data_IF_390711118170
#
_entry.id   IF_390711118170
#
_cell.length_a   1.000
_cell.length_b   1.000
_cell.length_c   1.000
_cell.angle_alpha   90.00
_cell.angle_beta   90.00
_cell.angle_gamma   90.00
#
_symmetry.space_group_name_H-M   'P 1'
#
loop_
_entity.id
_entity.type
_entity.pdbx_description
1 polymer ?
#
# COMPACT_ATOMS: atom_id res chain seq x y z
N UNK A 1 0.57 12.86 16.09
CA UNK A 1 -0.88 12.84 16.13
C UNK A 1 -1.58 13.51 14.81
N UNK A 2 -1.23 14.66 14.69
CA UNK A 2 -1.97 15.70 13.71
C UNK A 2 -0.94 15.65 12.64
N UNK A 3 0.17 14.87 12.61
CA UNK A 3 1.06 15.05 10.95
C UNK A 3 0.37 13.79 10.20
N UNK A 4 0.27 13.04 10.85
CA UNK A 4 -0.30 11.51 10.00
C UNK A 4 -1.51 12.06 9.84
N UNK A 5 -2.58 12.53 10.39
CA UNK A 5 -3.92 12.75 10.04
C UNK A 5 -4.10 13.95 8.78
N UNK A 6 -2.78 15.30 8.78
CA UNK A 6 -2.48 15.66 7.97
C UNK A 6 -2.03 15.19 6.45
N UNK A 7 -1.14 14.16 6.92
CA UNK A 7 -0.92 13.29 5.18
C UNK A 7 -1.57 12.08 5.01
N UNK A 8 -3.16 12.16 5.85
CA UNK A 8 -4.06 11.53 5.07
C UNK A 8 -5.12 12.36 4.44
N UNK A 9 -4.97 13.21 4.52
CA UNK A 9 -5.99 14.67 4.22
C UNK A 9 -5.39 14.87 2.52
N UNK A 10 -4.19 15.50 2.74
CA UNK A 10 -3.54 16.04 1.53
C UNK A 10 -3.41 14.53 0.30
N UNK A 11 -3.09 13.37 0.93
CA UNK A 11 -3.58 12.36 0.30
C UNK A 11 -5.10 11.95 -0.45
N UNK A 12 -5.30 12.13 0.26
CA UNK A 12 -6.82 12.16 -0.09
C UNK A 12 -7.49 12.94 -1.27
N UNK A 13 -7.03 14.67 -1.15
CA UNK A 13 -7.61 15.57 -1.53
C UNK A 13 -6.51 15.22 -2.97
N UNK A 14 -4.83 14.84 -3.24
CA UNK A 14 -4.44 14.39 -4.16
C UNK A 14 -4.71 12.98 -4.98
N UNK A 15 -5.95 12.91 -4.57
CA UNK A 15 -6.42 11.34 -5.04
C UNK A 15 -8.07 11.50 -5.85
N UNK A 16 -8.84 12.33 -4.55
CA UNK A 16 -10.15 12.46 -5.54
C UNK A 16 -10.69 13.28 -6.66
N UNK A 17 -11.81 13.50 -6.95
CA UNK A 17 -11.79 14.12 -8.03
C UNK A 17 -12.40 15.45 -8.18
N UNK A 18 -12.41 16.19 -7.04
CA UNK A 18 -12.65 17.13 -6.60
C UNK A 18 -11.71 18.26 -6.16
N UNK A 19 -11.74 19.53 -5.65
CA UNK A 19 -10.97 20.26 -5.44
C UNK A 19 -11.17 21.48 -4.36
N UNK A 20 -11.75 20.02 -3.29
CA UNK A 20 -12.42 21.02 -1.97
C UNK A 20 -11.62 19.86 -1.04
N UNK A 21 -10.73 20.31 -0.02
CA UNK A 21 -9.39 20.77 0.57
C UNK A 21 -10.20 19.74 2.31
N UNK A 22 -9.61 18.51 2.87
CA UNK A 22 -10.33 17.24 3.11
C UNK A 22 -9.54 18.23 4.47
N UNK A 23 -10.22 18.62 5.88
CA UNK A 23 -9.47 18.98 7.10
C UNK A 23 -8.72 19.29 7.58
N UNK A 24 -8.24 19.41 8.35
CA UNK A 24 -6.62 20.36 8.65
C UNK A 24 -5.52 19.55 7.90
N UNK A 25 -4.89 20.67 7.02
CA UNK A 25 -3.57 19.54 6.54
C UNK A 25 -3.73 18.88 5.12
N UNK A 26 -5.03 19.12 4.60
CA UNK A 26 -5.64 18.66 3.31
C UNK A 26 -5.05 20.20 2.37
N UNK A 27 -4.95 20.07 0.77
CA UNK A 27 -4.17 20.73 0.09
C UNK A 27 -4.64 20.23 -1.57
N UNK A 28 -5.07 21.53 -1.98
CA UNK A 28 -5.78 21.32 -3.43
C UNK A 28 -4.72 22.01 -4.69
N UNK A 29 -4.98 22.45 -5.51
CA UNK A 29 -4.44 23.24 -6.86
C UNK A 29 -3.85 24.30 -6.35
N UNK A 30 -4.99 25.23 -5.81
CA UNK A 30 -4.14 26.28 -5.44
C UNK A 30 -3.09 26.19 -4.31
N UNK A 31 -2.85 25.30 -3.49
CA UNK A 31 -1.63 24.82 -1.85
C UNK A 31 -0.52 24.77 -3.21
N UNK A 32 -0.72 23.69 -4.56
CA UNK A 32 0.17 23.31 -5.16
C UNK A 32 0.59 24.88 -6.15
N UNK A 33 0.00 25.55 -6.68
CA UNK A 33 0.14 26.17 -7.47
C UNK A 33 0.35 26.95 -7.12
N UNK A 34 1.21 27.45 -5.71
CA UNK A 34 1.75 28.58 -4.94
C UNK A 34 2.71 28.27 -4.82
N UNK A 35 4.14 27.21 -5.24
CA UNK A 35 4.91 26.95 -4.81
C UNK A 35 5.96 27.28 -6.15
N UNK A 36 7.24 27.14 -5.47
CA UNK A 36 8.42 27.80 -6.04
C UNK A 36 8.53 27.35 -7.28
N UNK A 37 7.62 25.86 -7.59
CA UNK A 37 7.39 25.44 -9.17
C UNK A 37 5.96 25.06 -8.94
N UNK A 38 5.23 25.64 -9.53
CA UNK A 38 3.86 25.19 -9.50
C UNK A 38 3.66 23.80 -10.46
N UNK A 39 2.56 23.43 -9.40
CA UNK A 39 1.89 21.95 -10.12
C UNK A 39 0.65 22.27 -9.76
N UNK A 40 0.01 20.92 -10.05
CA UNK A 40 -1.80 20.51 -9.69
C UNK A 40 -1.71 19.86 -8.80
N UNK A 41 -3.02 19.22 -7.95
CA UNK A 41 -2.82 18.21 -7.50
C UNK A 41 -3.15 17.05 -9.01
N UNK A 42 -3.22 15.64 -8.60
CA UNK A 42 -3.61 14.81 -9.66
C UNK A 42 -4.97 14.56 -9.96
N UNK A 43 -5.67 14.39 -8.75
CA UNK A 43 -7.23 14.29 -9.34
C UNK A 43 -7.33 12.68 -9.62
N UNK A 44 -6.73 11.57 -9.61
CA UNK A 44 -6.30 10.88 -9.86
C UNK A 44 -5.46 10.02 -8.94
N UNK A 45 -6.02 8.28 -9.71
CA UNK A 45 -4.62 7.35 -8.64
C UNK A 45 -3.41 7.79 -8.94
N UNK A 46 -2.68 7.29 -8.07
CA UNK A 46 -1.23 7.19 -8.09
C UNK A 46 -0.82 6.55 -9.10
N UNK A 47 -0.05 6.70 -9.70
CA UNK A 47 1.01 5.66 -10.71
C UNK A 47 2.16 5.02 -9.95
N UNK A 48 2.80 5.75 -9.30
CA UNK A 48 4.02 5.05 -8.07
C UNK A 48 4.02 5.55 -6.45
N UNK A 49 4.45 5.02 -5.64
CA UNK A 49 4.45 5.19 -4.59
C UNK A 49 5.67 7.01 -4.51
N UNK A 50 6.34 6.72 -5.58
CA UNK A 50 7.15 8.09 -5.24
C UNK A 50 6.75 8.73 -5.56
N UNK A 51 5.17 9.16 -5.92
CA UNK A 51 4.26 10.48 -6.04
C UNK A 51 4.14 11.33 -4.81
N UNK A 52 4.17 10.29 -4.02
CA UNK A 52 4.23 10.61 -2.16
C UNK A 52 5.40 12.36 -2.22
N UNK A 53 6.10 12.18 -3.03
CA UNK A 53 7.08 13.22 -2.78
C UNK A 53 6.39 14.57 -3.34
N UNK A 54 5.80 14.28 -3.67
CA UNK A 54 4.63 15.98 -4.49
C UNK A 54 3.36 16.38 -3.64
N UNK A 55 3.08 15.26 -2.44
CA UNK A 55 1.78 15.38 -1.46
C UNK A 55 2.37 16.43 -0.93
N UNK A 56 1.45 17.42 -0.20
CA UNK A 56 1.96 17.89 1.24
C UNK A 56 2.36 17.03 2.51
N UNK A 57 3.15 17.64 3.33
CA UNK A 57 3.66 16.69 4.18
C UNK A 57 4.27 15.35 4.33
N UNK A 58 4.32 15.11 3.47
CA UNK A 58 5.46 13.68 3.06
C UNK A 58 7.15 13.79 2.81
N UNK A 59 7.72 13.67 3.76
CA UNK A 59 9.40 14.30 3.33
C UNK A 59 9.85 13.02 2.61
N UNK A 60 10.97 12.90 2.69
CA UNK A 60 11.71 12.09 1.67
C UNK A 60 12.01 10.62 2.82
N UNK A 61 12.34 10.84 4.17
CA UNK A 61 12.17 10.32 5.69
C UNK A 61 10.81 9.34 6.29
N UNK A 62 9.73 10.24 6.19
CA UNK A 62 8.50 9.54 6.16
C UNK A 62 8.49 8.23 4.55
N UNK A 63 8.12 9.18 3.56
CA UNK A 63 8.34 8.04 2.35
C UNK A 63 8.98 6.38 2.25
N UNK A 64 10.80 6.66 2.62
CA UNK A 64 11.61 5.84 3.29
C UNK A 64 10.50 4.57 4.41
N UNK A 65 10.06 5.42 5.41
CA UNK A 65 9.51 4.67 6.43
C UNK A 65 7.88 3.53 6.32
N UNK A 66 7.62 3.94 5.22
CA UNK A 66 6.11 3.62 4.53
C UNK A 66 6.50 2.74 3.31
N UNK A 67 7.37 2.86 2.66
CA UNK A 67 7.99 2.22 1.73
C UNK A 67 7.91 0.32 1.63
N UNK A 68 8.14 -0.07 2.78
CA UNK A 68 8.31 -1.33 3.35
C UNK A 68 6.67 -1.65 3.58
N UNK A 69 5.54 -1.20 3.99
CA UNK A 69 4.06 -1.12 4.21
C UNK A 69 3.33 -0.86 2.86
N UNK A 70 3.34 -0.21 1.76
CA UNK A 70 2.86 0.34 1.18
C UNK A 70 2.99 0.45 -0.26
N UNK A 71 1.83 0.04 -1.03
CA UNK A 71 1.92 -0.41 -2.65
C UNK A 71 1.03 0.79 -3.51
N UNK A 72 1.72 0.92 -4.53
CA UNK A 72 0.45 1.51 -5.59
C UNK A 72 0.05 0.19 -6.50
N UNK A 73 -0.87 -0.31 -7.10
CA UNK A 73 -2.10 -0.74 -7.70
C UNK A 73 -2.37 -0.30 -8.91
N UNK A 74 -2.03 0.65 -10.53
CA UNK A 74 -2.40 1.12 -10.97
C UNK A 74 -4.18 1.16 -11.15
N UNK A 75 -4.69 2.12 -11.43
CA UNK A 75 -6.07 1.98 -11.91
C UNK A 75 -7.04 0.91 -10.94
N UNK A 76 -6.37 1.15 -9.66
CA UNK A 76 -7.29 -0.72 -8.71
C UNK A 76 -8.02 0.59 -7.37
N UNK A 77 -8.65 0.76 -7.70
CA UNK A 77 -9.74 1.24 -6.13
C UNK A 77 -9.82 0.14 -5.42
N UNK A 78 -9.69 -1.38 -4.88
CA UNK A 78 -9.78 -2.12 -3.85
C UNK A 78 -8.73 -1.83 -3.39
N UNK A 79 -9.02 -2.20 -1.96
CA UNK A 79 -8.40 -2.06 -0.92
C UNK A 79 -8.04 -3.81 -0.22
N UNK A 80 -7.26 -4.42 -1.16
CA UNK A 80 -7.95 -5.94 -0.64
C UNK A 80 -5.99 -6.45 -0.37
N UNK A 81 -5.79 -7.33 0.94
CA UNK A 81 -4.54 -7.69 1.48
C UNK A 81 -4.65 -9.17 1.70
N UNK A 82 -3.76 -9.76 0.87
CA UNK A 82 -3.52 -10.73 1.30
C UNK A 82 -2.63 -11.25 2.11
N UNK A 83 -3.50 -11.77 3.25
CA UNK A 83 -3.13 -12.55 4.63
C UNK A 83 -1.66 -13.28 4.32
N UNK A 84 -1.90 -14.16 3.18
CA UNK A 84 -1.17 -15.50 3.36
C UNK A 84 0.47 -15.09 2.84
N UNK A 85 0.73 -13.56 2.64
CA UNK A 85 1.80 -12.72 1.71
C UNK A 85 2.36 -11.98 2.99
N UNK A 86 1.80 -11.53 3.93
CA UNK A 86 2.65 -10.60 5.45
C UNK A 86 3.77 -11.23 5.63
N UNK A 87 4.61 -10.81 6.26
CA UNK A 87 6.11 -10.57 6.86
C UNK A 87 5.42 -11.10 8.38
N UNK A 88 5.74 -12.18 8.57
CA UNK A 88 5.16 -13.22 9.91
C UNK A 88 6.30 -12.07 10.91
N UNK A 89 7.24 -11.41 10.53
CA UNK A 89 8.14 -10.75 11.34
C UNK A 89 7.56 -9.66 11.88
N UNK A 90 7.14 -8.70 10.65
CA UNK A 90 6.78 -7.68 10.42
C UNK A 90 5.19 -7.32 10.95
N UNK A 91 4.64 -7.06 12.41
CA UNK A 91 3.09 -7.33 12.22
C UNK A 91 2.41 -6.44 12.06
N UNK A 92 3.45 -4.73 12.11
CA UNK A 92 3.01 -3.21 12.41
C UNK A 92 1.94 -2.85 10.96
N UNK A 93 1.91 -3.66 9.69
CA UNK A 93 1.28 -3.60 8.64
C UNK A 93 -0.39 -4.27 9.34
N UNK A 94 -0.01 -5.78 9.75
CA UNK A 94 -1.82 -6.26 10.34
C UNK A 94 -2.07 -5.53 11.28
N UNK A 95 -1.33 -4.99 12.53
CA UNK A 95 -1.72 -4.01 13.61
C UNK A 95 -2.44 -2.73 12.86
N UNK A 96 -1.96 -2.19 12.37
CA UNK A 96 -2.70 -0.94 11.43
C UNK A 96 -4.42 -1.32 10.80
N UNK A 97 -3.96 -2.33 10.30
CA UNK A 97 -5.00 -3.09 9.16
C UNK A 97 -6.06 -3.78 10.60
N UNK A 98 -6.14 -3.80 11.71
CA UNK A 98 -6.73 -4.56 12.71
C UNK A 98 -7.34 -3.70 13.39
N UNK A 99 -6.42 -2.68 13.92
CA UNK A 99 -6.87 -1.26 15.02
C UNK A 99 -6.52 -2.20 16.36
N UNK A 100 -5.16 -3.41 16.24
CA UNK A 100 -4.90 -3.98 17.45
C UNK A 100 -3.71 -3.55 18.26
N UNK A 101 -3.16 -3.82 19.37
CA UNK A 101 -1.54 -4.38 19.85
C UNK A 101 -0.98 -5.11 18.96
N UNK A 102 0.35 -4.48 18.56
CA UNK A 102 1.26 -5.22 18.21
C UNK A 102 1.69 -6.87 18.38
N UNK A 103 0.95 -6.84 20.08
CA UNK A 103 1.41 -8.28 20.61
C UNK A 103 0.62 -9.26 19.69
N UNK A 104 -0.65 -8.38 19.68
CA UNK A 104 -2.20 -9.39 19.43
C UNK A 104 -1.89 -9.40 17.66
N UNK A 105 -1.06 -8.37 16.86
CA UNK A 105 -1.04 -8.79 15.87
C UNK A 105 -0.09 -9.88 15.32
N UNK A 106 1.01 -9.41 15.93
CA UNK A 106 1.97 -11.01 16.30
C UNK A 106 1.63 -12.32 16.51
N UNK A 107 0.82 -12.24 17.77
CA UNK A 107 0.07 -13.70 17.94
C UNK A 107 -1.01 -14.17 16.54
N UNK A 108 -1.54 -12.75 16.06
CA UNK A 108 -2.31 -13.85 14.30
C UNK A 108 -1.51 -13.93 13.50
N UNK A 109 -0.12 -13.01 13.27
CA UNK A 109 0.34 -13.61 12.46
C UNK A 109 1.56 -15.33 12.71
N UNK A 110 1.51 -15.40 13.52
CA UNK A 110 2.57 -16.27 14.33
C UNK A 110 1.60 -17.78 13.79
N UNK A 111 0.58 -17.14 14.50
CA UNK A 111 -0.79 -18.33 14.06
C UNK A 111 -1.16 -19.32 12.48
N UNK A 112 -0.43 -18.32 11.41
CA UNK A 112 -0.39 -18.84 10.25
C UNK A 112 0.63 -20.03 10.20
N UNK A 113 0.39 -20.94 9.91
CA UNK A 113 1.16 -22.15 9.13
C UNK A 113 1.77 -21.46 7.66
N UNK A 114 3.03 -22.72 7.36
CA UNK A 114 3.45 -22.40 6.37
C UNK A 114 3.06 -22.76 5.14
N UNK A 115 1.62 -23.70 5.58
CA UNK A 115 0.83 -23.66 3.91
C UNK A 115 0.23 -22.22 3.53
N UNK A 116 -0.34 -21.63 4.66
CA UNK A 116 -1.21 -20.42 4.87
C UNK A 116 -2.82 -21.26 5.24
N UNK A 117 -3.72 -19.92 4.75
CA UNK A 117 -4.82 -20.63 4.75
C UNK A 117 -5.56 -20.87 3.62
N UNK A 118 -6.45 -21.63 3.36
CA UNK A 118 -6.78 -22.38 2.00
C UNK A 118 -8.08 -21.16 1.38
N UNK A 119 -8.83 -20.68 3.11
CA UNK A 119 -9.99 -19.65 2.77
C UNK A 119 -10.12 -18.78 3.80
N UNK A 120 -10.58 -17.70 3.96
CA UNK A 120 -10.92 -16.43 4.99
C UNK A 120 -11.68 -17.13 6.10
N UNK A 121 -12.53 -18.14 5.85
CA UNK A 121 -13.01 -18.50 6.96
C UNK A 121 -11.73 -19.40 8.27
N UNK A 122 -11.02 -19.88 7.71
CA UNK A 122 -10.00 -20.46 8.34
C UNK A 122 -9.02 -19.29 9.31
N UNK A 123 -8.85 -18.00 8.13
CA UNK A 123 -8.24 -16.73 9.20
C UNK A 123 -9.13 -16.65 10.28
N UNK A 124 -10.59 -16.16 9.73
CA UNK A 124 -11.71 -15.70 11.01
C UNK A 124 -12.04 -16.29 12.46
N UNK A 125 -11.57 -17.80 11.99
CA UNK A 125 -11.77 -18.63 12.71
C UNK A 125 -10.59 -18.59 14.05
N UNK A 126 -9.58 -17.93 13.76
CA UNK A 126 -8.47 -18.12 14.59
C UNK A 126 -8.79 -17.36 16.38
N UNK A 127 -8.15 -19.08 17.19
CA UNK A 127 -8.68 -18.03 18.62
C UNK A 127 -7.76 -16.56 19.13
N UNK A 128 -6.68 -16.48 18.12
CA UNK A 128 -5.79 -15.43 18.32
C UNK A 128 -6.71 -13.79 18.08
N UNK A 129 -7.94 -14.39 16.66
CA UNK A 129 -8.55 -12.82 17.01
C UNK A 129 -9.91 -12.75 17.23
N UNK A 130 -10.23 -13.86 18.53
CA UNK A 130 -11.48 -13.52 18.79
C UNK A 130 -11.04 -12.49 19.89
N UNK A 131 -10.06 -12.06 20.54
CA UNK A 131 -9.92 -10.74 20.92
C UNK A 131 -10.02 -9.21 20.20
N UNK A 132 -10.05 -9.55 19.47
CA UNK A 132 -10.09 -8.41 18.43
C UNK A 132 -11.16 -7.97 17.61
N UNK A 133 -11.75 -6.59 17.55
CA UNK A 133 -13.14 -6.55 17.55
C UNK A 133 -13.03 -5.58 16.37
N UNK A 134 -13.00 -6.67 14.78
CA UNK A 134 -12.60 -5.76 13.86
C UNK A 134 -14.42 -5.02 13.44
N UNK A 135 -14.20 -3.59 12.92
CA UNK A 135 -15.18 -2.95 11.83
C UNK A 135 -15.67 -3.90 10.54
N UNK A 136 -16.71 -3.53 10.06
CA UNK A 136 -17.33 -4.25 9.06
C UNK A 136 -16.56 -4.16 7.85
N UNK A 137 -15.81 -2.76 7.74
CA UNK A 137 -14.99 -2.58 6.56
C UNK A 137 -13.53 -3.53 6.79
N UNK A 138 -13.41 -3.49 8.01
CA UNK A 138 -11.65 -4.14 8.03
C UNK A 138 -12.13 -5.76 7.61
N UNK A 139 -13.03 -6.40 8.15
CA UNK A 139 -13.09 -7.51 6.99
C UNK A 139 -13.64 -7.91 5.87
N UNK A 140 -13.74 -6.82 5.33
CA UNK A 140 -13.97 -7.03 3.55
C UNK A 140 -12.50 -6.77 3.31
N UNK A 141 -11.54 -6.45 3.89
CA UNK A 141 -9.93 -6.16 3.23
C UNK A 141 -8.97 -7.36 3.16
N UNK A 142 -9.28 -8.44 3.77
CA UNK A 142 -8.59 -9.57 3.74
C UNK A 142 -9.21 -9.87 2.76
N UNK A 143 -8.41 -10.62 1.70
CA UNK A 143 -7.69 -11.98 1.04
C UNK A 143 -6.77 -13.00 1.28
N UNK A 144 -7.05 -14.50 0.68
CA UNK A 144 -6.39 -15.31 0.50
C UNK A 144 -5.37 -15.60 -0.89
N UNK A 145 -5.78 -15.07 -1.48
CA UNK A 145 -4.73 -14.68 -3.17
C UNK A 145 -4.58 -13.53 -3.68
N UNK A 146 -3.68 -13.49 -4.33
CA UNK A 146 -3.09 -12.12 -5.27
C UNK A 146 -3.28 -12.44 -6.83
N UNK A 147 -4.10 -11.43 -7.55
CA UNK A 147 -4.18 -11.31 -8.83
C UNK A 147 -2.76 -10.61 -9.48
N UNK A 148 -2.39 -10.14 -8.55
CA UNK A 148 -0.77 -9.31 -8.32
C UNK A 148 0.60 -9.61 -8.30
N UNK A 149 1.57 -9.21 -8.88
CA UNK A 149 2.69 -9.80 -8.19
C UNK A 149 3.97 -8.74 -8.96
N UNK A 150 4.74 -8.03 -8.11
CA UNK A 150 6.16 -7.33 -8.00
C UNK A 150 7.17 -8.15 -9.13
N UNK A 151 7.40 -8.09 -10.41
CA UNK A 151 8.65 -8.41 -10.44
C UNK A 151 10.11 -7.95 -10.50
N UNK A 152 11.17 -7.94 -9.11
CA UNK A 152 12.21 -7.32 -9.34
C UNK A 152 13.69 -8.32 -10.38
N UNK A 153 13.65 -7.40 -11.24
CA UNK A 153 14.55 -8.50 -12.39
C UNK A 153 16.29 -7.43 -12.26
N UNK A 154 17.44 -8.04 -11.96
CA UNK A 154 18.66 -7.65 -12.20
C UNK A 154 19.39 -8.38 -13.05
N UNK A 155 20.35 -7.78 -14.11
CA UNK A 155 21.71 -7.95 -14.60
C UNK A 155 22.89 -7.38 -14.70
N UNK A 156 23.99 -8.19 -14.53
CA UNK A 156 25.11 -7.68 -14.64
C UNK A 156 25.78 -8.33 -16.50
N UNK A 157 26.72 -7.55 -16.67
CA UNK A 157 27.35 -8.16 -17.45
C UNK A 157 28.68 -6.78 -17.84
N UNK A 158 29.81 -7.32 -17.96
CA UNK A 158 31.17 -6.98 -17.55
C UNK A 158 30.93 -5.62 -16.35
N UNK A 159 30.92 -4.12 -16.96
CA UNK A 159 30.85 -3.67 -15.86
C UNK A 159 29.50 -2.42 -15.90
N UNK A 160 28.38 -2.95 -16.70
CA UNK A 160 26.98 -2.54 -16.57
C UNK A 160 25.91 -3.23 -15.68
N UNK A 161 25.40 -2.56 -15.23
CA UNK A 161 24.30 -3.15 -14.39
C UNK A 161 23.03 -2.56 -14.60
N UNK A 162 22.22 -3.56 -14.58
CA UNK A 162 20.87 -3.40 -15.37
C UNK A 162 19.65 -3.30 -13.82
N UNK A 163 18.93 -2.77 -13.44
CA UNK A 163 18.08 -3.46 -12.82
C UNK A 163 16.77 -2.68 -12.78
N UNK A 164 15.46 -3.71 -12.85
CA UNK A 164 14.14 -3.16 -13.21
C UNK A 164 13.08 -4.05 -12.68
N UNK A 165 11.68 -3.25 -12.55
CA UNK A 165 10.93 -3.54 -11.59
C UNK A 165 10.05 -3.64 -12.42
N UNK A 166 8.95 -4.61 -12.62
CA UNK A 166 7.45 -4.69 -13.26
C UNK A 166 6.28 -5.31 -12.08
N UNK A 167 5.22 -4.34 -12.76
CA UNK A 167 3.94 -4.98 -11.92
C UNK A 167 3.41 -5.38 -12.68
N UNK A 168 3.12 -6.87 -12.39
CA UNK A 168 2.70 -8.02 -13.20
C UNK A 168 0.69 -8.47 -12.83
N UNK A 169 -0.03 -8.43 -13.40
CA UNK A 169 -1.30 -9.17 -13.19
C UNK A 169 -1.71 -10.26 -14.08
N UNK A 170 -2.01 -11.55 -13.28
CA UNK A 170 -2.60 -12.71 -13.78
C UNK A 170 -4.04 -12.45 -13.75
N UNK A 171 -4.97 -12.43 -15.01
CA UNK A 171 -5.65 -12.12 -15.60
C UNK A 171 -6.75 -13.26 -15.85
N UNK A 172 -8.10 -13.65 -15.60
CA UNK A 172 -9.12 -14.81 -15.41
C UNK A 172 -8.68 -15.66 -16.29
N UNK A 173 -7.87 -15.57 -17.56
CA UNK A 173 -7.63 -16.54 -17.91
C UNK A 173 -6.44 -17.35 -18.52
N UNK A 174 -5.63 -16.91 -17.27
CA UNK A 174 -4.18 -17.40 -16.31
C UNK A 174 -3.07 -17.15 -17.47
N UNK A 175 -3.54 -15.35 -17.89
CA UNK A 175 -2.40 -14.91 -19.21
C UNK A 175 -1.85 -14.25 -17.77
N UNK A 176 -0.23 -13.61 -18.05
CA UNK A 176 0.63 -12.69 -17.54
C UNK A 176 0.51 -11.32 -18.55
N UNK A 177 -0.20 -10.04 -17.55
CA UNK A 177 0.00 -8.68 -18.27
C UNK A 177 1.02 -8.06 -17.48
N UNK A 178 1.91 -7.12 -18.18
CA UNK A 178 2.38 -6.66 -17.65
C UNK A 178 1.85 -5.00 -17.62
N UNK A 179 1.55 -4.28 -16.25
CA UNK A 179 0.80 -3.41 -16.27
C UNK A 179 1.82 -2.00 -16.34
N UNK A 180 2.75 -1.98 -15.52
CA UNK A 180 3.92 -1.04 -15.68
C UNK A 180 5.30 -1.51 -15.61
N UNK A 181 6.43 -0.80 -15.88
CA UNK A 181 8.16 -0.85 -15.50
C UNK A 181 8.89 0.24 -15.60
N UNK A 182 9.61 -0.05 -14.21
CA UNK A 182 10.48 0.80 -13.99
C UNK A 182 11.75 0.70 -14.11
N UNK A 183 12.57 1.15 -14.99
CA UNK A 183 14.48 0.95 -14.96
C UNK A 183 15.32 1.81 -14.02
N UNK A 184 15.49 0.72 -13.57
CA UNK A 184 16.61 2.05 -12.57
C UNK A 184 16.52 0.44 -10.44
N UNK A 185 16.93 1.59 -9.75
CA UNK A 185 17.22 0.72 -8.67
C UNK A 185 15.95 2.02 -7.70
N UNK A 186 14.78 1.35 -7.41
CA UNK A 186 13.76 1.92 -6.44
C UNK A 186 14.34 1.85 -5.29
#
# INVERSE_FOLDING_TARGET
NFEAEAMVNALTDWLDSNDMITGSGGAEDNDYASREFPYLAANSYLGSVNELRLIEHFTPAVILALTPYVCVLPQNTQHLININTLDAEKPELLQALLDSSLEDAQEVLSARDSSGYENLEDFYTLPELSKIKMAKWQKTQFVVDSQYFKLKASARFNNSYFSMSSIMKVNDTQQIQIISRTIGRN
#
